data_IF_646693553637
#
_entry.id   IF_646693553637
#
_cell.length_a   1.000
_cell.length_b   1.000
_cell.length_c   1.000
_cell.angle_alpha   90.00
_cell.angle_beta   90.00
_cell.angle_gamma   90.00
#
_symmetry.space_group_name_H-M   'P 1'
#
loop_
_entity.id
_entity.type
_entity.pdbx_description
1 polymer ?
#
# COMPACT_ATOMS: atom_id res chain seq x y z
N UNK A 1 17.16 -11.79 -24.37
CA UNK A 1 17.91 -9.89 -24.55
C UNK A 1 17.24 -9.44 -23.62
N UNK A 2 18.38 -8.66 -23.47
CA UNK A 2 17.98 -7.33 -22.20
C UNK A 2 16.54 -6.46 -22.47
N UNK A 3 15.76 -6.11 -21.55
CA UNK A 3 15.00 -4.94 -22.13
C UNK A 3 15.16 -3.69 -20.84
N UNK A 4 15.38 -2.69 -21.56
CA UNK A 4 15.78 -1.40 -21.28
C UNK A 4 14.25 -0.64 -21.35
N UNK A 5 14.94 0.39 -20.15
CA UNK A 5 13.92 1.68 -20.22
C UNK A 5 14.31 2.47 -20.86
N UNK A 6 13.44 3.58 -21.59
CA UNK A 6 13.70 4.56 -22.40
C UNK A 6 12.72 5.33 -22.31
N UNK A 7 13.70 6.80 -22.04
CA UNK A 7 12.66 8.36 -22.34
C UNK A 7 13.05 9.11 -23.60
N UNK A 8 11.97 9.61 -24.15
CA UNK A 8 12.34 10.29 -25.23
C UNK A 8 12.34 11.83 -24.78
N UNK A 9 12.43 12.74 -25.54
CA UNK A 9 12.62 14.11 -25.67
C UNK A 9 11.18 14.91 -25.14
N UNK A 10 10.10 14.25 -25.47
CA UNK A 10 8.82 14.67 -25.74
C UNK A 10 7.94 14.15 -23.95
N UNK A 11 9.07 12.87 -23.07
CA UNK A 11 8.66 12.62 -21.65
C UNK A 11 7.73 11.85 -21.98
N UNK A 12 7.96 10.72 -22.96
CA UNK A 12 7.13 9.62 -23.58
C UNK A 12 7.76 8.45 -22.40
N UNK A 13 7.29 7.26 -21.58
CA UNK A 13 8.12 6.44 -21.06
C UNK A 13 7.89 5.02 -21.85
N UNK A 14 9.03 3.86 -22.67
CA UNK A 14 8.63 3.00 -22.78
C UNK A 14 10.05 1.74 -22.58
N UNK A 15 9.34 0.49 -22.57
CA UNK A 15 10.45 -0.29 -22.55
C UNK A 15 10.58 -0.85 -24.01
N UNK A 16 11.53 -1.16 -24.31
CA UNK A 16 12.10 -2.30 -25.36
C UNK A 16 12.99 -3.28 -25.44
N UNK A 17 13.01 -4.44 -26.03
CA UNK A 17 14.56 -5.40 -25.92
C UNK A 17 15.40 -5.00 -27.38
N UNK A 18 16.57 -5.34 -26.43
CA UNK A 18 17.75 -4.47 -27.80
C UNK A 18 18.70 -5.49 -27.35
N UNK A 19 19.00 -5.84 -28.38
CA UNK A 19 20.35 -7.21 -28.36
C UNK A 19 21.58 -6.10 -27.70
N UNK A 20 22.51 -7.14 -27.36
CA UNK A 20 23.89 -6.18 -26.94
C UNK A 20 25.07 -5.86 -28.16
N UNK A 21 24.78 -6.71 -28.83
CA UNK A 21 25.52 -5.88 -30.34
C UNK A 21 25.07 -4.59 -31.33
N UNK A 22 23.77 -4.03 -30.28
CA UNK A 22 22.69 -3.01 -31.21
C UNK A 22 23.33 -1.82 -29.80
N UNK A 23 23.87 -2.24 -28.36
CA UNK A 23 23.82 -1.39 -27.28
C UNK A 23 23.75 0.33 -27.32
N UNK A 24 24.62 0.32 -28.66
CA UNK A 24 24.67 1.88 -28.97
C UNK A 24 23.97 2.40 -29.83
N UNK A 25 23.27 1.93 -30.59
CA UNK A 25 22.35 2.12 -31.37
C UNK A 25 21.14 3.26 -31.00
N UNK A 26 20.79 4.19 -31.73
CA UNK A 26 20.01 5.23 -31.30
C UNK A 26 18.49 4.44 -31.26
N UNK A 27 17.69 4.96 -30.29
CA UNK A 27 16.43 4.74 -30.10
C UNK A 27 15.82 5.65 -30.07
N UNK A 28 14.57 5.05 -31.06
CA UNK A 28 13.50 6.28 -31.12
C UNK A 28 12.13 5.63 -30.52
N UNK A 29 11.35 6.65 -29.83
CA UNK A 29 9.78 6.61 -29.58
C UNK A 29 9.21 6.49 -31.04
N UNK A 30 7.66 5.94 -30.36
CA UNK A 30 6.71 5.89 -31.84
C UNK A 30 6.41 7.22 -31.83
N UNK A 31 6.41 8.43 -31.52
CA UNK A 31 6.89 9.57 -31.63
C UNK A 31 7.41 10.36 -32.89
N UNK A 32 8.54 9.39 -33.01
CA UNK A 32 10.07 9.98 -33.75
C UNK A 32 11.15 10.49 -32.90
N UNK A 33 10.72 11.03 -32.01
CA UNK A 33 11.66 11.89 -31.14
C UNK A 33 12.78 10.39 -30.60
N UNK A 34 14.12 11.49 -30.57
CA UNK A 34 14.90 10.57 -30.14
C UNK A 34 14.70 9.74 -28.67
N UNK A 35 15.37 8.81 -28.23
CA UNK A 35 15.14 8.56 -26.62
C UNK A 35 16.53 7.85 -26.30
N UNK A 36 16.43 8.28 -25.22
CA UNK A 36 17.36 8.07 -24.21
C UNK A 36 17.06 6.96 -22.95
N UNK A 37 18.26 5.86 -23.19
CA UNK A 37 17.87 4.61 -22.03
C UNK A 37 17.65 5.24 -20.68
N UNK A 38 16.96 4.61 -19.77
CA UNK A 38 16.96 5.48 -18.07
C UNK A 38 16.96 4.24 -17.75
N UNK A 39 18.64 4.57 -16.45
CA UNK A 39 18.83 3.58 -15.84
C UNK A 39 17.77 3.71 -14.62
N UNK A 40 16.49 2.93 -14.71
CA UNK A 40 15.49 2.85 -13.44
C UNK A 40 16.60 1.89 -12.17
N UNK A 41 16.46 2.83 -11.00
CA UNK A 41 16.90 2.13 -9.48
C UNK A 41 16.27 0.72 -9.62
N UNK A 42 16.69 -0.29 -9.47
CA UNK A 42 15.86 -1.31 -9.27
C UNK A 42 15.34 -1.50 -7.46
N UNK A 43 13.68 -1.56 -7.58
CA UNK A 43 13.24 -2.21 -6.24
C UNK A 43 13.38 -2.96 -5.72
N UNK A 44 14.30 -3.18 -4.46
CA UNK A 44 14.00 -4.07 -3.78
C UNK A 44 13.19 -4.76 -2.59
N UNK A 45 12.19 -5.57 -2.92
CA UNK A 45 11.33 -5.97 -1.90
C UNK A 45 11.83 -7.17 -0.89
N UNK A 46 11.69 -7.22 -0.05
CA UNK A 46 12.22 -8.00 1.50
C UNK A 46 10.96 -8.83 2.10
N UNK A 47 11.34 -9.93 2.26
CA UNK A 47 10.29 -10.91 3.20
C UNK A 47 9.87 -10.20 4.60
N UNK A 48 11.15 -9.05 5.01
CA UNK A 48 11.43 -8.94 6.44
C UNK A 48 10.52 -8.36 7.23
N UNK A 49 9.50 -9.13 8.34
CA UNK A 49 9.17 -8.32 9.10
C UNK A 49 9.28 -8.36 10.50
N UNK A 50 8.86 -6.76 11.06
CA UNK A 50 8.92 -7.09 12.67
C UNK A 50 8.45 -8.45 13.16
N UNK A 51 9.75 -8.58 14.26
CA UNK A 51 9.39 -10.28 14.94
C UNK A 51 8.20 -10.27 15.71
N UNK A 52 7.65 -11.64 15.60
CA UNK A 52 6.28 -11.47 15.34
C UNK A 52 5.85 -13.21 15.99
N UNK A 53 5.40 -13.59 17.14
CA UNK A 53 5.00 -14.96 17.59
C UNK A 53 4.32 -15.90 16.56
N UNK A 54 4.66 -17.44 15.64
CA UNK A 54 4.22 -17.54 15.30
C UNK A 54 3.04 -19.02 16.04
N UNK A 55 2.23 -19.72 15.35
CA UNK A 55 1.36 -20.57 15.70
C UNK A 55 2.30 -21.83 16.45
N UNK A 56 3.19 -22.10 16.22
CA UNK A 56 4.09 -22.88 16.45
C UNK A 56 4.83 -22.33 18.04
N UNK A 57 4.75 -21.32 18.32
CA UNK A 57 5.53 -20.57 19.56
C UNK A 57 6.63 -20.01 19.31
N UNK A 58 7.54 -20.02 18.21
CA UNK A 58 8.46 -19.27 17.58
C UNK A 58 8.51 -17.81 17.86
N UNK A 59 9.32 -17.23 17.26
CA UNK A 59 9.81 -15.92 16.75
C UNK A 59 10.12 -15.49 15.11
N UNK A 60 9.18 -15.29 14.18
CA UNK A 60 9.63 -15.15 12.81
C UNK A 60 9.56 -13.85 12.52
N UNK A 61 10.63 -13.80 11.96
CA UNK A 61 11.43 -12.64 11.13
C UNK A 61 10.82 -12.04 9.74
N UNK A 62 10.45 -13.13 8.99
CA UNK A 62 9.77 -13.23 7.48
C UNK A 62 8.15 -13.65 7.36
N UNK A 63 8.00 -13.07 6.52
CA UNK A 63 5.81 -13.40 6.25
C UNK A 63 5.65 -14.55 6.10
N UNK A 64 6.70 -15.28 5.03
CA UNK A 64 6.61 -16.25 4.73
C UNK A 64 6.55 -17.56 6.08
N UNK A 65 7.71 -17.12 6.56
CA UNK A 65 8.12 -18.50 7.63
C UNK A 65 6.62 -18.07 8.57
N UNK A 66 6.26 -17.09 8.94
CA UNK A 66 5.25 -16.55 10.10
C UNK A 66 4.08 -17.53 9.66
N UNK A 67 3.65 -17.73 8.28
CA UNK A 67 2.45 -17.94 7.00
C UNK A 67 2.03 -19.38 7.01
N UNK A 68 3.54 -19.85 7.13
CA UNK A 68 3.52 -21.29 7.26
C UNK A 68 2.96 -22.21 8.54
N UNK A 69 3.32 -21.11 9.90
CA UNK A 69 2.29 -21.98 10.82
C UNK A 69 0.96 -21.80 11.16
N UNK A 70 0.53 -20.82 10.29
CA UNK A 70 -1.08 -20.47 9.73
C UNK A 70 -2.02 -22.06 9.18
N UNK A 71 -0.68 -22.62 8.76
CA UNK A 71 -1.27 -23.96 8.14
C UNK A 71 -1.36 -24.95 9.03
N UNK A 72 -2.07 -25.85 8.89
CA UNK A 72 -2.21 -27.39 9.44
C UNK A 72 -1.00 -27.90 9.45
N UNK A 73 -0.09 -28.06 8.42
CA UNK A 73 1.21 -28.68 8.52
C UNK A 73 2.29 -27.74 9.32
N UNK A 74 2.32 -26.57 9.26
CA UNK A 74 3.14 -25.66 10.47
C UNK A 74 3.19 -25.48 11.82
N UNK A 75 2.02 -26.32 12.46
CA UNK A 75 1.56 -25.71 13.66
C UNK A 75 1.27 -27.12 14.57
N UNK A 76 1.32 -26.89 15.51
CA UNK A 76 1.73 -28.50 16.64
C UNK A 76 0.17 -28.61 16.69
N UNK A 77 -1.13 -27.81 16.45
CA UNK A 77 -2.61 -28.29 16.49
C UNK A 77 -3.40 -28.81 14.99
N UNK A 78 -2.29 -28.95 14.19
CA UNK A 78 -2.87 -29.32 12.89
C UNK A 78 -4.22 -28.34 12.22
N UNK A 79 -4.60 -27.15 12.51
CA UNK A 79 -5.51 -26.91 12.21
C UNK A 79 -5.18 -25.24 11.41
N UNK A 80 -6.05 -25.13 9.87
CA UNK A 80 -5.72 -23.59 9.42
C UNK A 80 -6.28 -22.44 10.17
N UNK A 81 -5.26 -21.54 10.01
CA UNK A 81 -5.57 -20.09 11.22
C UNK A 81 -5.66 -19.41 9.37
N UNK A 82 -6.65 -18.03 9.95
CA UNK A 82 -7.05 -17.33 8.83
C UNK A 82 -6.29 -15.76 9.63
N UNK A 83 -5.87 -15.12 8.83
CA UNK A 83 -4.68 -13.52 9.04
C UNK A 83 -6.39 -12.42 9.26
N UNK A 84 -7.06 -12.45 10.45
CA UNK A 84 -8.07 -11.01 10.15
C UNK A 84 -7.47 -9.96 10.44
N UNK A 85 -7.90 -8.82 9.77
CA UNK A 85 -7.63 -7.65 9.70
C UNK A 85 -6.68 -7.37 8.79
N UNK A 86 -6.63 -7.84 7.15
CA UNK A 86 -5.39 -7.85 6.22
C UNK A 86 -7.23 -7.80 4.84
N UNK A 87 -7.78 -7.03 5.51
CA UNK A 87 -8.99 -6.71 4.60
C UNK A 87 -8.86 -5.08 4.85
N UNK A 88 -9.20 -5.19 2.85
CA UNK A 88 -9.23 -3.64 2.83
C UNK A 88 -10.76 -3.24 3.14
N UNK A 89 -10.83 -2.33 3.41
CA UNK A 89 -12.03 -1.55 4.00
C UNK A 89 -12.75 -1.15 2.74
N UNK A 90 -14.21 -1.77 2.75
CA UNK A 90 -14.61 -1.10 1.69
C UNK A 90 -15.08 -0.25 1.64
N UNK A 91 -14.47 0.61 0.26
CA UNK A 91 -14.72 2.41 0.51
C UNK A 91 -16.43 2.89 0.80
N UNK A 92 -16.79 3.54 1.58
CA UNK A 92 -18.27 3.62 1.64
C UNK A 92 -18.38 5.29 0.71
N UNK A 93 -19.24 5.06 -0.16
CA UNK A 93 -19.71 5.89 -1.11
C UNK A 93 -20.80 6.70 -0.28
N UNK A 94 -20.20 7.71 0.13
CA UNK A 94 -20.80 9.16 0.68
C UNK A 94 -21.76 9.77 -0.20
N UNK A 95 -23.08 10.03 -0.16
CA UNK A 95 -24.04 10.60 -1.37
C UNK A 95 -24.02 11.98 -0.68
N UNK A 96 -23.37 12.94 -1.07
CA UNK A 96 -23.73 14.46 -0.35
C UNK A 96 -24.73 15.24 -0.92
N UNK A 97 -25.59 15.21 0.28
CA UNK A 97 -26.86 16.26 0.14
C UNK A 97 -26.67 17.43 0.54
N UNK A 98 -26.14 18.83 -0.33
CA UNK A 98 -25.83 19.97 0.06
C UNK A 98 -26.68 20.71 1.21
N UNK A 99 -28.28 20.00 0.86
CA UNK A 99 -28.77 20.77 1.55
C UNK A 99 -29.11 20.60 3.35
N UNK A 100 -28.92 19.33 3.81
CA UNK A 100 -28.76 18.37 5.07
C UNK A 100 -27.43 18.98 5.59
N UNK A 101 -26.29 19.28 4.87
CA UNK A 101 -25.11 19.52 5.12
C UNK A 101 -25.47 20.88 6.02
N UNK A 102 -26.41 22.14 5.41
CA UNK A 102 -25.98 22.92 6.11
C UNK A 102 -26.86 23.09 6.88
N UNK A 103 -28.09 22.42 7.34
CA UNK A 103 -29.01 21.87 8.65
C UNK A 103 -28.47 21.27 9.51
N UNK A 104 -27.48 20.20 9.73
CA UNK A 104 -26.37 19.50 10.24
C UNK A 104 -25.65 20.63 10.69
N UNK A 105 -24.97 22.29 9.79
CA UNK A 105 -24.12 22.85 10.36
C UNK A 105 -24.57 23.64 11.63
N UNK A 106 -25.79 24.45 11.18
CA UNK A 106 -26.53 24.92 12.00
C UNK A 106 -27.10 24.43 13.25
N UNK A 107 -27.66 22.88 13.34
CA UNK A 107 -28.36 22.17 14.59
C UNK A 107 -26.61 21.90 15.63
N UNK A 108 -25.33 22.11 14.71
CA UNK A 108 -23.98 21.96 15.61
C UNK A 108 -23.95 23.11 16.15
N UNK A 109 -23.77 24.62 15.44
CA UNK A 109 -23.76 25.45 15.84
C UNK A 109 -24.78 25.58 17.21
N UNK A 110 -26.03 25.54 16.87
CA UNK A 110 -27.07 25.56 18.01
C UNK A 110 -26.33 24.74 19.04
N UNK A 111 -26.03 23.85 19.17
CA UNK A 111 -25.55 22.72 19.94
C UNK A 111 -24.50 23.21 21.21
N UNK A 112 -23.61 23.80 20.09
CA UNK A 112 -22.43 24.58 21.03
C UNK A 112 -22.54 25.85 21.74
N UNK A 113 -23.71 26.49 21.07
CA UNK A 113 -24.04 27.81 21.68
C UNK A 113 -25.01 27.97 23.24
N UNK A 114 -25.96 26.47 23.01
CA UNK A 114 -26.56 25.94 24.02
C UNK A 114 -25.67 25.03 24.96
N UNK A 115 -24.38 24.83 25.03
CA UNK A 115 -23.60 24.08 25.61
C UNK A 115 -23.83 22.71 25.80
N UNK A 116 -24.64 22.11 24.63
CA UNK A 116 -24.88 20.56 24.67
C UNK A 116 -23.53 20.16 24.44
N UNK A 117 -22.30 20.15 24.83
CA UNK A 117 -20.93 19.64 24.18
C UNK A 117 -21.17 18.08 25.14
N UNK A 118 -20.53 17.16 24.04
CA UNK A 118 -19.95 15.43 24.18
C UNK A 118 -18.88 15.70 25.66
N UNK A 119 -19.62 15.10 26.49
CA UNK A 119 -18.51 14.86 27.43
C UNK A 119 -16.81 14.73 26.62
N UNK A 120 -15.95 15.62 26.89
CA UNK A 120 -14.56 15.31 26.28
C UNK A 120 -13.83 13.45 27.14
N UNK A 121 -13.51 13.09 25.65
CA UNK A 121 -13.29 11.67 26.42
C UNK A 121 -11.67 11.77 26.17
N UNK A 122 -11.00 12.17 27.38
CA UNK A 122 -9.89 11.73 27.80
C UNK A 122 -9.39 9.99 27.45
N UNK A 123 -8.84 10.22 26.26
CA UNK A 123 -8.53 8.59 26.57
C UNK A 123 -6.79 8.95 27.69
N UNK A 124 -6.72 7.82 28.48
CA UNK A 124 -5.75 7.38 29.15
C UNK A 124 -4.39 7.58 29.14
N UNK A 125 -3.77 8.51 29.03
CA UNK A 125 -2.20 8.71 28.38
C UNK A 125 -1.92 7.34 29.38
N UNK A 126 -1.30 6.69 28.55
CA UNK A 126 -0.60 5.44 29.05
C UNK A 126 0.71 6.21 29.55
N UNK A 127 0.92 6.16 31.01
CA UNK A 127 2.00 6.61 31.91
C UNK A 127 3.09 5.55 31.12
N UNK A 128 4.03 6.10 30.52
CA UNK A 128 5.37 5.31 30.62
C UNK A 128 5.81 5.41 31.82
#
# INVERSE_FOLDING_TARGET
>A
MPLYDFLCAEGHRFERVVKLAHFDDPQHCECGAGAKRQLSAPRVHTDHIDPIMGMDGKMHDSLASYRRTLRADGNPQGENYIELGNESLKPVERKFDRKQRRDDIKAAIHDVKEGRLPPVTVSPVADQ
#
